data_IF_533506393273
#
_entry.id   IF_533506393273
#
_cell.length_a   1.000
_cell.length_b   1.000
_cell.length_c   1.000
_cell.angle_alpha   90.00
_cell.angle_beta   90.00
_cell.angle_gamma   90.00
#
_symmetry.space_group_name_H-M   'P 1'
#
loop_
_entity.id
_entity.type
_entity.pdbx_description
1 polymer ?
#
# COMPACT_ATOMS: atom_id res chain seq x y z
N UNK A 1 6.01 6.52 -24.32
CA UNK A 1 5.81 5.14 -23.35
C UNK A 1 5.43 6.28 -21.67
N UNK A 2 4.37 6.00 -21.53
CA UNK A 2 4.20 6.54 -20.27
C UNK A 2 5.41 6.07 -19.10
N UNK A 3 6.13 6.98 -18.52
CA UNK A 3 6.99 6.42 -17.22
C UNK A 3 6.04 6.94 -16.07
N UNK A 4 6.09 5.65 -14.72
CA UNK A 4 5.49 6.23 -13.50
C UNK A 4 6.85 6.45 -12.99
N UNK A 5 6.96 8.02 -11.92
CA UNK A 5 7.96 8.43 -11.11
C UNK A 5 7.42 8.98 -10.01
N UNK A 6 8.34 9.19 -9.28
CA UNK A 6 7.76 9.49 -7.54
C UNK A 6 6.70 11.05 -7.86
N UNK A 7 7.41 11.76 -8.95
CA UNK A 7 6.57 12.96 -9.04
C UNK A 7 5.47 13.05 -9.62
N UNK A 8 4.76 11.60 -10.40
CA UNK A 8 3.97 11.92 -11.31
C UNK A 8 2.95 11.92 -10.24
N UNK A 9 2.16 12.96 -10.91
CA UNK A 9 0.76 13.85 -10.73
C UNK A 9 0.04 12.24 -10.40
N UNK A 10 -1.32 12.57 -8.76
CA UNK A 10 -1.83 11.53 -8.31
C UNK A 10 -2.95 11.35 -9.48
N UNK A 11 -3.37 12.25 -10.29
CA UNK A 11 -4.57 12.69 -11.30
C UNK A 11 -4.36 11.39 -12.73
N UNK A 12 -2.75 11.18 -12.96
CA UNK A 12 -2.40 10.45 -14.27
C UNK A 12 -2.83 8.54 -13.33
N UNK A 13 -1.98 8.93 -12.09
CA UNK A 13 -2.10 7.45 -11.44
C UNK A 13 -3.01 6.88 -11.24
N UNK A 14 -3.83 7.66 -10.81
CA UNK A 14 -5.51 7.73 -11.04
C UNK A 14 -5.92 6.55 -12.23
N UNK A 15 -6.11 7.81 -13.23
CA UNK A 15 -6.21 7.08 -14.62
C UNK A 15 -5.56 5.71 -15.15
N UNK A 16 -4.08 5.64 -14.64
CA UNK A 16 -3.42 4.11 -15.41
C UNK A 16 -3.44 3.25 -13.94
N UNK A 17 -4.53 3.20 -12.99
CA UNK A 17 -4.41 2.48 -12.16
C UNK A 17 -5.93 2.18 -12.00
N UNK A 18 -6.86 2.78 -12.10
CA UNK A 18 -8.48 2.18 -12.07
C UNK A 18 -8.51 1.68 -12.51
N UNK A 19 -7.80 0.53 -13.80
CA UNK A 19 -8.79 -0.66 -14.02
C UNK A 19 -8.77 -2.06 -12.87
N UNK A 20 -10.30 -2.12 -12.47
CA UNK A 20 -10.38 -2.92 -11.70
C UNK A 20 -11.60 -3.64 -11.40
N UNK A 21 -12.56 -5.23 -11.83
CA UNK A 21 -12.85 -6.39 -11.97
C UNK A 21 -14.15 -6.44 -10.72
N UNK A 22 -13.86 -5.60 -9.96
CA UNK A 22 -14.53 -5.55 -8.63
C UNK A 22 -14.54 -7.13 -8.23
N UNK A 23 -14.20 -8.14 -8.42
CA UNK A 23 -13.83 -9.27 -8.29
C UNK A 23 -12.42 -9.87 -8.51
N UNK A 24 -11.44 -9.42 -8.53
CA UNK A 24 -9.78 -9.33 -8.93
C UNK A 24 -9.27 -10.48 -7.95
N UNK A 25 -8.14 -11.10 -8.07
CA UNK A 25 -6.91 -11.71 -7.81
C UNK A 25 -6.54 -10.65 -6.27
N UNK A 26 -6.45 -9.62 -6.29
CA UNK A 26 -6.36 -8.50 -5.57
C UNK A 26 -6.65 -8.63 -3.74
N UNK A 27 -8.04 -8.61 -4.06
CA UNK A 27 -8.89 -8.46 -3.00
C UNK A 27 -9.14 -10.15 -2.59
N UNK A 28 -8.77 -11.29 -3.09
CA UNK A 28 -8.80 -12.79 -2.55
C UNK A 28 -7.69 -13.15 -1.81
N UNK A 29 -6.17 -12.03 -2.29
CA UNK A 29 -5.14 -12.31 -1.64
C UNK A 29 -4.24 -11.17 -0.64
N UNK A 30 -4.90 -10.41 -0.61
CA UNK A 30 -4.38 -8.94 0.17
C UNK A 30 -5.55 -8.04 0.54
N UNK A 31 -5.25 -7.30 1.43
CA UNK A 31 -6.29 -6.26 1.51
C UNK A 31 -5.69 -5.34 1.53
N UNK A 32 -5.89 -4.28 0.61
CA UNK A 32 -5.60 -2.76 0.16
C UNK A 32 -5.18 -2.23 1.48
N UNK A 33 -4.16 -1.23 1.49
CA UNK A 33 -4.39 -0.07 2.10
C UNK A 33 -5.09 0.82 3.00
N UNK A 34 -5.40 1.55 3.88
CA UNK A 34 -6.29 2.84 4.37
C UNK A 34 -5.47 4.12 4.84
N UNK A 35 -5.09 4.68 4.35
CA UNK A 35 -4.79 5.73 5.10
C UNK A 35 -5.90 6.27 5.82
N UNK A 36 -5.40 7.32 6.48
CA UNK A 36 -6.06 8.25 7.62
C UNK A 36 -7.68 8.91 7.08
N UNK A 37 -7.37 9.18 6.30
CA UNK A 37 -8.28 10.50 4.95
C UNK A 37 -9.05 9.07 4.11
N UNK A 38 -8.97 7.98 4.30
CA UNK A 38 -9.58 7.26 3.95
C UNK A 38 -10.46 6.47 4.62
N UNK A 39 -10.56 6.30 5.97
CA UNK A 39 -11.29 6.34 6.94
C UNK A 39 -12.45 6.84 7.22
N UNK A 40 -12.30 8.21 7.54
CA UNK A 40 -13.58 9.16 7.43
C UNK A 40 -15.16 8.89 6.31
N UNK A 41 -14.39 8.87 4.99
CA UNK A 41 -14.80 8.61 4.01
C UNK A 41 -15.56 7.34 4.03
N UNK A 42 -15.28 6.50 4.13
CA UNK A 42 -15.52 5.03 3.76
C UNK A 42 -16.46 4.77 5.25
N UNK A 43 -16.66 4.77 6.03
CA UNK A 43 -17.28 5.03 7.55
C UNK A 43 -18.31 5.80 7.46
N UNK A 44 -18.50 6.69 6.57
CA UNK A 44 -19.62 7.66 6.23
C UNK A 44 -20.33 6.86 5.41
N UNK A 45 -19.77 6.69 4.32
CA UNK A 45 -20.45 5.53 3.21
C UNK A 45 -21.30 4.38 3.40
N UNK A 46 -21.03 3.89 4.72
CA UNK A 46 -21.13 2.64 5.12
C UNK A 46 -22.42 2.73 6.79
N UNK A 47 -22.17 4.02 6.75
CA UNK A 47 -23.39 4.70 8.21
C UNK A 47 -22.50 4.30 9.65
N UNK A 48 -21.23 4.28 9.45
CA UNK A 48 -20.45 4.06 10.76
C UNK A 48 -19.85 5.11 11.32
N UNK A 49 -19.83 5.27 12.42
CA UNK A 49 -18.57 5.82 12.98
C UNK A 49 -17.32 5.24 12.72
N UNK A 50 -16.53 6.33 12.84
CA UNK A 50 -14.78 6.03 12.41
C UNK A 50 -14.27 5.15 13.55
N UNK A 51 -14.41 5.32 14.79
CA UNK A 51 -14.02 4.12 16.03
C UNK A 51 -14.84 2.88 15.48
N UNK A 52 -16.10 2.95 15.27
CA UNK A 52 -16.71 1.61 14.85
C UNK A 52 -16.31 0.48 13.82
N UNK A 53 -16.06 1.47 12.61
CA UNK A 53 -15.80 1.16 11.38
C UNK A 53 -14.42 0.88 12.05
N UNK A 54 -12.76 1.25 12.28
CA UNK A 54 -11.93 0.85 12.61
C UNK A 54 -11.78 -0.20 13.56
N UNK A 55 -12.36 -0.34 14.40
CA UNK A 55 -12.82 -1.40 14.93
C UNK A 55 -13.25 -3.19 14.34
N UNK A 56 -14.21 -2.67 13.59
CA UNK A 56 -14.96 -3.30 12.83
C UNK A 56 -14.12 -4.77 11.40
N UNK A 57 -13.35 -3.40 10.98
CA UNK A 57 -13.10 -3.63 9.30
C UNK A 57 -11.75 -4.03 9.47
N UNK A 58 -10.85 -2.82 10.33
CA UNK A 58 -9.52 -2.34 10.17
C UNK A 58 -8.86 -3.39 11.00
N UNK A 59 -7.03 -3.63 10.35
CA UNK A 59 -6.49 -3.73 11.58
C UNK A 59 -4.91 -2.95 11.29
N UNK A 60 -4.08 -2.81 12.29
CA UNK A 60 -2.86 -1.89 12.76
C UNK A 60 -1.62 -2.66 11.61
N UNK A 61 -1.10 -2.08 11.04
CA UNK A 61 0.22 -2.43 9.86
C UNK A 61 1.14 -1.54 9.99
N UNK A 62 2.61 -1.46 9.34
CA UNK A 62 3.10 -1.17 9.00
C UNK A 62 3.95 -1.57 8.22
N UNK A 63 4.74 -0.34 7.55
CA UNK A 63 5.20 -0.59 6.15
C UNK A 63 6.22 0.55 5.83
N UNK A 64 7.43 0.10 6.33
CA UNK A 64 8.96 1.59 5.60
C UNK A 64 8.65 2.38 7.19
N UNK A 65 8.11 1.54 8.27
CA UNK A 65 8.50 2.31 9.15
C UNK A 65 7.25 3.28 9.83
N UNK A 66 6.43 3.05 8.80
CA UNK A 66 5.32 3.53 8.97
C UNK A 66 3.42 3.28 9.34
N UNK A 67 3.08 3.69 10.66
CA UNK A 67 1.79 2.98 10.76
C UNK A 67 1.02 3.75 9.89
N UNK A 68 0.23 2.63 9.32
CA UNK A 68 -0.78 2.25 8.29
C UNK A 68 -1.99 1.17 8.69
N UNK A 69 -3.16 1.44 8.18
CA UNK A 69 -4.76 0.70 8.67
C UNK A 69 -4.10 -0.17 7.27
N UNK A 70 -4.69 -1.68 7.06
CA UNK A 70 -5.42 -2.66 6.51
C UNK A 70 -6.26 -3.48 6.41
N UNK A 71 -7.63 -3.48 5.59
CA UNK A 71 -8.94 -4.34 6.05
C UNK A 71 -8.18 -5.63 6.33
N UNK A 72 -9.44 -6.13 7.67
CA UNK A 72 -8.94 -7.68 8.09
C UNK A 72 -9.05 -8.28 6.77
N UNK A 73 -8.58 -9.46 6.85
CA UNK A 73 -8.59 -10.53 5.94
C UNK A 73 -9.37 -11.85 6.57
N UNK A 74 -10.07 -12.51 5.80
CA UNK A 74 -10.62 -13.58 5.59
C UNK A 74 -8.86 -14.89 5.48
N UNK A 75 -8.31 -15.59 6.66
CA UNK A 75 -7.70 -16.32 6.34
C UNK A 75 -8.06 -17.36 5.41
N UNK A 76 -6.85 -17.67 4.26
CA UNK A 76 -7.27 -19.13 3.65
C UNK A 76 -6.84 -20.69 4.07
N UNK A 77 -7.11 -21.36 4.45
CA UNK A 77 -6.44 -22.96 4.61
C UNK A 77 -5.90 -23.24 3.64
N UNK A 78 -4.65 -23.34 3.61
CA UNK A 78 -3.84 -24.63 2.92
C UNK A 78 -4.44 -26.03 2.40
N UNK A 79 -5.30 -26.64 1.33
CA UNK A 79 -5.63 -27.72 1.38
C UNK A 79 -4.57 -29.03 1.79
N UNK A 80 -3.54 -28.56 1.56
CA UNK A 80 -2.33 -29.84 1.19
C UNK A 80 -1.68 -29.99 3.18
N UNK A 81 -1.79 -29.11 3.41
CA UNK A 81 -1.22 -28.71 5.19
C UNK A 81 -1.91 -28.52 6.14
N UNK A 82 -3.75 -28.20 5.87
CA UNK A 82 -4.73 -27.37 6.45
C UNK A 82 -4.02 -26.24 7.73
N UNK A 83 -3.02 -25.80 7.04
CA UNK A 83 -2.23 -23.70 7.86
C UNK A 83 -2.95 -23.27 7.17
N UNK A 84 -3.15 -22.25 7.96
CA UNK A 84 -3.72 -20.75 7.15
C UNK A 84 -2.97 -20.34 6.65
N UNK A 85 -2.98 -19.67 5.50
CA UNK A 85 -1.94 -19.32 4.24
C UNK A 85 -1.66 -17.79 5.15
N UNK A 86 -0.22 -17.39 4.55
CA UNK A 86 0.35 -16.10 4.78
C UNK A 86 -0.93 -14.53 4.71
N UNK A 87 -1.72 -14.82 3.36
CA UNK A 87 -2.36 -14.03 2.93
C UNK A 87 -4.12 -14.62 3.13
N UNK A 88 -4.81 -13.98 2.31
CA UNK A 88 -6.35 -13.85 2.71
C UNK A 88 -7.08 -13.21 1.86
N UNK A 89 -8.43 -13.08 1.72
CA UNK A 89 -9.45 -12.70 1.41
C UNK A 89 -10.08 -11.36 2.10
N UNK A 90 -10.32 -9.97 1.24
CA UNK A 90 -10.59 -8.89 2.01
C UNK A 90 -11.94 -8.88 2.70
N UNK A 91 -12.03 -8.65 3.38
CA UNK A 91 -13.02 -8.99 4.28
C UNK A 91 -14.44 -7.90 3.63
N UNK A 92 -14.06 -6.61 2.68
CA UNK A 92 -14.70 -5.95 1.49
C UNK A 92 -15.40 -6.55 0.81
N UNK A 93 -14.91 -8.05 0.77
CA UNK A 93 -15.26 -8.52 -0.83
C UNK A 93 -16.04 -9.94 -0.38
N UNK A 94 -17.32 -9.27 -0.86
CA UNK A 94 -18.26 -10.36 -1.28
C UNK A 94 -18.81 -11.08 -2.25
N UNK A 95 -18.91 -12.39 -2.16
CA UNK A 95 -18.32 -13.83 -2.94
C UNK A 95 -19.96 -13.10 -4.49
N UNK A 96 -20.89 -12.42 -4.01
CA UNK A 96 -21.64 -12.42 -5.07
C UNK A 96 -21.70 -11.10 -5.79
N UNK A 97 -21.67 -9.90 -4.63
CA UNK A 97 -21.53 -8.59 -5.32
C UNK A 97 -20.17 -7.82 -5.46
N UNK A 98 -19.04 -8.79 -5.46
CA UNK A 98 -17.83 -7.74 -5.49
C UNK A 98 -17.51 -7.42 -4.33
N UNK A 99 -16.38 -6.29 -4.65
CA UNK A 99 -16.01 -5.19 -3.31
C UNK A 99 -17.12 -4.41 -3.07
N UNK A 100 -17.50 -4.61 -1.46
CA UNK A 100 -19.15 -4.14 -0.78
C UNK A 100 -18.30 -2.70 -1.35
N UNK A 101 -16.99 -1.89 -0.55
CA UNK A 101 -16.60 -0.54 -1.00
C UNK A 101 -16.44 0.09 -2.55
N UNK A 102 -16.30 -0.69 -3.46
CA UNK A 102 -16.05 -0.45 -4.81
C UNK A 102 -16.03 1.20 -5.13
N UNK A 103 -17.05 1.95 -4.77
CA UNK A 103 -17.63 3.32 -5.14
C UNK A 103 -16.36 3.94 -4.02
N UNK A 104 -16.12 3.56 -3.05
CA UNK A 104 -15.45 3.99 -2.21
C UNK A 104 -13.80 3.64 -1.18
N UNK A 105 -13.27 2.82 -2.44
CA UNK A 105 -12.41 2.38 -2.26
C UNK A 105 -11.10 3.14 -2.01
N UNK A 106 -10.04 2.88 -0.69
CA UNK A 106 -9.25 3.62 -0.64
C UNK A 106 -8.64 3.79 -1.29
N UNK A 107 -7.44 4.92 -1.83
CA UNK A 107 -6.64 5.40 -2.51
C UNK A 107 -5.43 4.19 -2.78
N UNK A 108 -5.30 3.72 -2.24
CA UNK A 108 -4.14 2.14 -2.40
C UNK A 108 -4.89 1.40 -3.61
N UNK A 109 -6.23 0.92 -3.11
CA UNK A 109 -6.82 0.46 -4.06
C UNK A 109 -7.63 0.64 -5.25
N UNK A 110 -7.08 2.21 -5.88
CA UNK A 110 -7.51 2.90 -6.52
C UNK A 110 -6.15 3.23 -7.45
N UNK A 111 -5.23 3.23 -7.16
CA UNK A 111 -4.10 3.08 -7.50
C UNK A 111 -3.16 1.89 -7.63
N UNK A 112 -2.88 0.86 -6.64
CA UNK A 112 -2.23 -0.01 -6.70
C UNK A 112 -3.19 -1.38 -7.73
N UNK A 113 -3.99 -1.02 -8.66
CA UNK A 113 -4.43 -2.38 -9.37
C UNK A 113 -3.19 -3.47 -9.64
N UNK A 114 -3.62 -5.00 -10.00
CA UNK A 114 -2.33 -6.14 -10.12
C UNK A 114 -3.59 -6.07 -12.10
N UNK A 115 -4.36 -5.45 -12.30
CA UNK A 115 -4.06 -5.45 -13.79
C UNK A 115 -3.54 -4.45 -14.78
N UNK A 116 -2.92 -3.08 -13.88
CA UNK A 116 -2.67 -2.46 -14.60
C UNK A 116 -0.77 -2.85 -14.91
N UNK A 117 -0.54 -3.07 -15.95
CA UNK A 117 0.47 -3.01 -16.63
C UNK A 117 1.94 -2.17 -15.92
N UNK A 118 1.63 -0.78 -15.12
CA UNK A 118 2.19 0.21 -14.28
C UNK A 118 2.19 -1.00 -13.27
N UNK A 119 1.14 -2.08 -12.45
CA UNK A 119 1.12 -2.63 -10.96
C UNK A 119 2.36 -2.11 -10.41
N UNK A 120 3.55 -2.73 -10.36
CA UNK A 120 4.54 -2.57 -9.40
C UNK A 120 5.61 -1.12 -9.58
N UNK A 121 5.45 -0.47 -10.42
CA UNK A 121 5.96 1.27 -10.47
C UNK A 121 4.49 1.77 -9.72
N UNK A 122 3.30 1.64 -9.69
CA UNK A 122 2.09 2.10 -8.66
C UNK A 122 2.39 1.89 -7.51
N UNK A 123 2.48 0.53 -7.41
CA UNK A 123 3.07 0.24 -5.85
C UNK A 123 4.15 1.12 -5.08
N UNK A 124 5.19 1.29 -5.83
CA UNK A 124 6.43 1.68 -5.47
C UNK A 124 5.84 3.62 -5.58
N UNK A 125 5.08 3.99 -6.21
CA UNK A 125 4.47 5.44 -5.99
C UNK A 125 3.98 5.46 -4.72
N UNK A 126 2.88 4.78 -4.62
CA UNK A 126 2.57 4.34 -3.25
C UNK A 126 3.16 4.97 -2.54
N UNK A 127 4.30 3.58 -2.22
CA UNK A 127 5.09 3.71 -1.08
C UNK A 127 6.09 4.92 -0.54
N UNK A 128 6.66 5.69 -2.18
CA UNK A 128 7.23 6.57 -1.90
C UNK A 128 6.36 7.94 -1.72
N UNK A 129 5.34 8.09 -2.07
CA UNK A 129 3.79 9.40 -1.45
C UNK A 129 3.58 9.29 0.15
N UNK A 130 3.62 8.08 0.05
CA UNK A 130 2.25 7.72 1.19
C UNK A 130 2.88 7.12 2.64
N UNK A 131 3.96 6.33 2.24
CA UNK A 131 4.73 5.27 3.42
C UNK A 131 6.15 5.54 3.87
N UNK A 132 6.81 5.65 2.87
CA UNK A 132 8.58 6.29 2.83
C UNK A 132 8.66 7.40 3.47
N UNK A 133 8.79 7.88 4.51
CA UNK A 133 9.29 8.77 5.19
C UNK A 133 10.55 9.20 5.37
N UNK A 134 11.37 10.26 4.84
CA UNK A 134 12.80 10.61 4.24
C UNK A 134 13.19 11.24 5.25
N UNK A 135 12.83 11.60 6.57
CA UNK A 135 12.70 12.60 7.68
C UNK A 135 12.95 10.78 8.50
N UNK A 136 12.71 9.97 8.34
CA UNK A 136 12.79 8.94 9.48
C UNK A 136 13.98 7.58 8.88
N UNK A 137 15.25 7.81 9.59
CA UNK A 137 16.40 6.78 9.44
C UNK A 137 15.96 5.53 9.14
N UNK A 138 15.04 4.83 9.92
CA UNK A 138 14.49 3.87 9.59
C UNK A 138 13.80 3.30 8.50
N UNK A 139 13.60 4.49 8.01
CA UNK A 139 12.27 4.03 7.09
C UNK A 139 12.93 4.11 5.73
N UNK A 140 14.40 4.72 5.75
CA UNK A 140 14.97 4.60 4.79
C UNK A 140 15.48 3.63 4.65
N UNK A 141 16.12 3.05 5.68
CA UNK A 141 16.55 1.49 5.49
C UNK A 141 15.76 0.70 5.33
N UNK A 142 14.72 0.61 5.39
CA UNK A 142 13.45 -0.37 5.14
C UNK A 142 13.35 0.07 3.31
N UNK A 143 13.30 1.25 3.13
CA UNK A 143 13.35 1.52 1.31
C UNK A 143 14.59 0.99 0.86
N UNK A 144 15.88 1.15 1.36
CA UNK A 144 17.00 0.23 1.11
C UNK A 144 17.07 -0.56 0.68
N UNK A 145 16.60 -1.77 1.67
CA UNK A 145 16.21 -3.09 2.02
C UNK A 145 15.38 -3.66 0.78
N UNK A 146 14.03 -3.24 0.47
CA UNK A 146 12.90 -3.26 -0.53
C UNK A 146 13.77 -2.95 -1.53
N UNK A 147 14.89 -1.87 -1.87
CA UNK A 147 15.51 -1.85 -3.40
C UNK A 147 16.89 -3.16 -4.03
N UNK A 148 16.89 -3.77 -2.72
CA UNK A 148 18.24 -4.92 -2.90
C UNK A 148 17.18 -5.77 -3.67
N UNK A 149 15.93 -5.78 -3.82
CA UNK A 149 15.22 -7.13 -4.40
C UNK A 149 14.51 -6.08 -6.18
N UNK A 150 14.50 -4.96 -6.34
CA UNK A 150 13.31 -4.06 -7.06
C UNK A 150 13.81 -2.99 -7.57
N UNK A 151 13.76 -3.14 -8.73
CA UNK A 151 14.21 -1.54 -9.85
C UNK A 151 13.69 -0.68 -8.91
N UNK A 152 14.17 0.37 -8.84
CA UNK A 152 13.35 1.99 -8.03
C UNK A 152 12.87 2.83 -9.78
N UNK A 153 11.44 2.90 -9.41
CA UNK A 153 11.11 3.98 -10.10
C UNK A 153 12.07 4.92 -10.37
N UNK A 154 11.57 6.18 -11.09
CA UNK A 154 12.65 7.49 -11.30
C UNK A 154 12.28 7.75 -9.77
N UNK A 155 13.34 8.87 -9.53
CA UNK A 155 13.27 9.59 -8.02
C UNK A 155 12.91 8.74 -6.64
N UNK A 156 13.29 7.48 -6.86
CA UNK A 156 12.44 6.71 -6.05
C UNK A 156 14.17 5.81 -5.36
N UNK A 157 15.34 6.23 -6.09
CA UNK A 157 16.83 6.01 -5.61
C UNK A 157 17.19 7.00 -4.34
N UNK A 158 17.98 6.04 -3.44
CA UNK A 158 18.05 6.69 -2.47
C UNK A 158 19.00 7.48 -2.26
N UNK A 159 19.93 7.96 -3.65
CA UNK A 159 20.24 8.96 -3.97
C UNK A 159 18.83 10.40 -4.47
N UNK A 160 18.30 10.19 -4.59
CA UNK A 160 17.22 10.92 -4.66
C UNK A 160 16.37 11.70 -3.62
N UNK A 161 16.37 10.48 -2.94
CA UNK A 161 15.27 10.59 -1.35
C UNK A 161 16.10 11.45 -0.48
N UNK A 162 17.70 10.53 -0.45
CA UNK A 162 18.70 11.85 0.66
C UNK A 162 20.01 12.07 -0.35
N UNK A 163 19.79 13.36 -0.82
CA UNK A 163 21.06 13.66 -1.62
C UNK A 163 22.20 14.25 -1.38
N UNK A 164 22.03 14.17 0.10
CA UNK A 164 23.50 14.36 0.72
C UNK A 164 24.16 12.68 0.87
N UNK A 165 24.84 12.92 0.37
CA UNK A 165 26.06 11.61 0.66
C UNK A 165 26.23 10.98 2.23
N UNK A 166 26.91 12.19 2.90
CA UNK A 166 27.50 11.82 4.13
C UNK A 166 26.74 11.43 5.28
N UNK A 167 25.25 11.74 4.73
CA UNK A 167 24.02 11.85 5.91
C UNK A 167 23.36 10.17 4.92
N UNK A 168 23.24 10.23 4.05
CA UNK A 168 22.97 9.04 3.56
C UNK A 168 23.68 7.67 4.42
N UNK A 169 24.86 7.92 3.19
CA UNK A 169 26.14 6.93 4.27
C UNK A 169 25.64 6.84 5.96
N UNK A 170 25.76 7.86 6.77
CA UNK A 170 25.55 7.34 8.33
C UNK A 170 24.35 6.92 8.52
N UNK A 171 22.90 7.36 7.68
CA UNK A 171 22.12 6.12 8.17
C UNK A 171 22.01 4.80 8.02
N UNK A 172 22.64 4.30 6.52
CA UNK A 172 22.91 3.04 6.30
C UNK A 172 23.93 2.60 7.17
N UNK A 173 25.00 2.97 7.96
CA UNK A 173 25.68 2.46 8.52
C UNK A 173 25.35 2.67 10.26
N UNK A 174 24.08 2.86 10.42
CA UNK A 174 23.45 2.77 12.13
C UNK A 174 24.16 3.76 12.90
N UNK A 175 24.50 5.03 12.28
CA UNK A 175 25.22 6.06 12.93
C UNK A 175 24.03 7.01 13.80
N UNK A 176 22.84 7.28 12.36
CA UNK A 176 21.77 7.85 12.60
C UNK A 176 20.40 7.19 13.08
N UNK A 177 20.36 6.91 14.61
CA UNK A 177 19.59 6.18 14.95
C UNK A 177 17.94 6.52 14.91
N UNK A 178 17.59 7.87 14.96
CA UNK A 178 16.57 8.50 15.32
C UNK A 178 16.65 9.65 14.49
#
# INVERSE_FOLDING_TARGET
>A
MLVITKQTPLKVVLEVGKECDKCNNCCKHDSGIVLEEDISRIAKSMNLSEKKFKETYLVEHERFNTACYKFKQEKLVDEKTKNKKPYGKCIMLHDELGCMIHNVKPLHCKVCSVKSKYGEALTQWFALNYLVNINNPESIRQWATFLQFQTPIQGGELKDLIPDKQKLSKILNYEILK
#
